data_IF_667902525951
#
_entry.id   IF_667902525951
#
_cell.length_a   1.000
_cell.length_b   1.000
_cell.length_c   1.000
_cell.angle_alpha   90.00
_cell.angle_beta   90.00
_cell.angle_gamma   90.00
#
_symmetry.space_group_name_H-M   'P 1'
#
loop_
_entity.id
_entity.type
_entity.pdbx_description
1 polymer ?
#
# COMPACT_ATOMS: atom_id res chain seq x y z
N UNK A 1 49.71 -60.60 -2.19
CA UNK A 1 49.84 -58.92 -2.24
C UNK A 1 48.60 -58.13 -2.73
N UNK A 2 47.94 -57.85 -2.44
CA UNK A 2 46.30 -57.09 -2.76
C UNK A 2 46.00 -55.78 -2.82
N UNK A 3 46.52 -54.55 -3.71
CA UNK A 3 46.20 -53.38 -3.30
C UNK A 3 45.06 -53.08 -3.59
N UNK A 4 43.91 -52.99 -2.73
CA UNK A 4 42.69 -52.63 -3.41
C UNK A 4 42.68 -51.09 -3.39
N UNK A 5 41.74 -50.48 -3.93
CA UNK A 5 41.51 -48.87 -4.36
C UNK A 5 40.45 -48.10 -3.41
N UNK A 6 41.26 -47.11 -2.95
CA UNK A 6 40.50 -46.20 -1.82
C UNK A 6 40.20 -44.82 -2.55
N UNK A 7 40.29 -44.77 -3.75
CA UNK A 7 40.15 -43.68 -4.66
C UNK A 7 38.78 -43.19 -4.53
N UNK A 8 37.94 -44.60 -5.28
CA UNK A 8 36.47 -44.85 -5.70
C UNK A 8 35.83 -44.10 -4.88
N UNK A 9 35.95 -44.39 -3.54
CA UNK A 9 35.16 -43.58 -2.43
C UNK A 9 34.56 -42.09 -2.07
N UNK A 10 36.19 -41.45 -2.47
CA UNK A 10 36.18 -39.80 -2.32
C UNK A 10 35.63 -38.81 -3.81
N UNK A 11 34.96 -39.24 -4.88
CA UNK A 11 34.27 -38.48 -5.73
C UNK A 11 32.68 -38.68 -5.25
N UNK A 12 32.33 -39.63 -4.80
CA UNK A 12 30.62 -39.92 -4.46
C UNK A 12 30.49 -39.14 -3.52
N UNK A 13 31.10 -38.76 -2.66
CA UNK A 13 30.81 -37.56 -1.42
C UNK A 13 30.87 -36.57 -2.11
N UNK A 14 32.12 -35.82 -2.95
CA UNK A 14 32.08 -34.65 -3.47
C UNK A 14 30.83 -34.40 -4.31
N UNK A 15 29.96 -35.36 -5.40
CA UNK A 15 29.12 -35.17 -5.97
C UNK A 15 27.67 -35.03 -5.44
N UNK A 16 27.61 -35.53 -4.51
CA UNK A 16 26.22 -35.74 -3.10
C UNK A 16 26.24 -34.03 -2.64
N UNK A 17 27.16 -33.52 -2.53
CA UNK A 17 27.34 -32.21 -1.38
C UNK A 17 27.09 -31.59 -2.48
N UNK A 18 27.58 -31.30 -3.71
CA UNK A 18 27.39 -30.26 -4.55
C UNK A 18 25.83 -30.49 -4.76
N UNK A 19 25.50 -31.24 -5.44
CA UNK A 19 23.76 -31.65 -5.53
C UNK A 19 22.92 -30.60 -4.46
N UNK A 20 23.35 -31.08 -3.11
CA UNK A 20 22.43 -30.57 -2.13
C UNK A 20 23.06 -29.21 -2.00
N UNK A 21 23.94 -28.59 -2.75
CA UNK A 21 23.98 -27.21 -2.27
C UNK A 21 22.80 -26.60 -3.44
N UNK A 22 22.77 -27.25 -4.54
CA UNK A 22 21.85 -27.17 -5.81
C UNK A 22 20.43 -26.87 -5.32
N UNK A 23 20.09 -28.13 -4.71
CA UNK A 23 18.60 -28.00 -3.65
C UNK A 23 18.11 -26.86 -2.65
N UNK A 24 18.81 -26.28 -2.28
CA UNK A 24 18.98 -25.27 -1.05
C UNK A 24 19.20 -23.69 -1.67
N UNK A 25 19.13 -23.47 -2.63
CA UNK A 25 19.63 -22.09 -3.36
C UNK A 25 18.55 -21.99 -4.17
N UNK A 26 17.37 -21.31 -3.03
CA UNK A 26 15.68 -20.67 -3.94
C UNK A 26 14.53 -20.90 -3.56
N UNK A 27 13.86 -20.17 -2.31
CA UNK A 27 13.08 -19.21 -2.62
C UNK A 27 13.21 -17.69 -2.82
N UNK A 28 14.24 -17.27 -2.61
CA UNK A 28 14.68 -15.97 -1.79
C UNK A 28 13.93 -14.65 -3.02
N UNK A 29 14.36 -14.59 -4.30
CA UNK A 29 14.07 -14.18 -5.20
C UNK A 29 12.96 -13.65 -5.61
N UNK A 30 11.91 -15.02 -5.16
CA UNK A 30 10.41 -14.36 -6.05
C UNK A 30 9.47 -13.79 -5.19
N UNK A 31 10.19 -13.57 -4.03
CA UNK A 31 9.26 -12.47 -2.76
C UNK A 31 9.80 -11.08 -2.95
N UNK A 32 10.70 -10.56 -3.31
CA UNK A 32 11.19 -9.61 -3.57
C UNK A 32 10.97 -9.16 -4.40
N UNK A 33 10.69 -9.73 -6.26
CA UNK A 33 10.88 -9.24 -7.37
C UNK A 33 9.35 -8.85 -7.15
N UNK A 34 8.45 -9.52 -6.40
CA UNK A 34 6.84 -8.85 -6.12
C UNK A 34 6.67 -7.62 -4.88
N UNK A 35 7.20 -7.50 -4.55
CA UNK A 35 7.74 -6.39 -3.73
C UNK A 35 7.83 -4.97 -4.78
N UNK A 36 8.68 -4.78 -5.76
CA UNK A 36 9.08 -3.70 -6.29
C UNK A 36 8.01 -3.21 -7.42
N UNK A 37 6.87 -3.84 -7.91
CA UNK A 37 5.74 -3.34 -8.59
C UNK A 37 4.75 -1.87 -7.93
N UNK A 38 4.60 -1.92 -6.45
CA UNK A 38 3.92 -1.08 -5.63
C UNK A 38 4.92 0.16 -5.32
N UNK A 39 5.93 0.33 -5.49
CA UNK A 39 7.18 1.34 -5.28
C UNK A 39 8.80 1.15 -6.77
N UNK A 40 8.57 2.47 -7.75
CA UNK A 40 9.41 2.11 -8.75
C UNK A 40 10.32 3.92 -8.44
N UNK A 41 11.44 3.51 -8.18
CA UNK A 41 12.54 3.89 -7.82
C UNK A 41 12.01 5.35 -6.63
N UNK A 42 11.37 4.70 -5.33
CA UNK A 42 11.00 4.87 -4.30
C UNK A 42 9.93 5.73 -4.11
N UNK A 43 9.09 5.82 -5.74
CA UNK A 43 7.69 6.36 -5.36
C UNK A 43 6.52 4.92 -5.79
N UNK A 44 5.24 5.58 -4.42
CA UNK A 44 4.82 4.89 -4.48
C UNK A 44 4.06 4.99 -6.09
N UNK A 45 3.52 3.61 -6.75
CA UNK A 45 2.66 3.36 -7.75
C UNK A 45 1.43 2.82 -7.65
N UNK A 46 0.27 3.67 -7.56
CA UNK A 46 -1.35 3.03 -7.06
C UNK A 46 -1.56 2.04 -8.35
N UNK A 47 -2.45 0.71 -7.81
CA UNK A 47 -2.94 0.20 -8.51
C UNK A 47 -3.88 0.53 -9.83
N UNK A 48 -3.84 0.32 -11.08
CA UNK A 48 -4.54 1.03 -12.05
C UNK A 48 -5.90 0.96 -12.06
N UNK A 49 -6.46 0.02 -11.34
CA UNK A 49 -8.02 0.28 -11.42
C UNK A 49 -8.19 0.03 -9.80
N UNK A 50 -9.43 1.05 -9.56
CA UNK A 50 -9.75 1.83 -8.25
C UNK A 50 -11.57 1.21 -7.90
N UNK A 51 -12.18 1.15 -7.03
CA UNK A 51 -13.27 1.26 -7.11
C UNK A 51 -13.88 2.82 -6.85
N UNK A 52 -15.34 3.08 -7.33
CA UNK A 52 -16.28 4.10 -7.05
C UNK A 52 -16.99 2.97 -5.69
N UNK A 53 -17.67 4.16 -5.14
CA UNK A 53 -18.61 3.42 -3.95
C UNK A 53 -19.61 2.41 -4.29
N UNK A 54 -19.95 2.23 -5.63
CA UNK A 54 -20.80 1.32 -6.56
C UNK A 54 -20.44 0.32 -6.37
N UNK A 55 -18.93 -0.03 -6.49
CA UNK A 55 -17.93 -1.12 -6.81
C UNK A 55 -17.50 -1.11 -8.70
N UNK A 56 -17.94 0.39 -9.23
CA UNK A 56 -17.34 -0.61 -10.35
C UNK A 56 -15.94 0.29 -10.33
N UNK A 57 -15.09 -0.08 -11.48
CA UNK A 57 -14.23 0.02 -11.73
C UNK A 57 -13.82 1.65 -12.51
N UNK A 58 -12.75 2.24 -11.88
CA UNK A 58 -12.58 3.73 -12.71
C UNK A 58 -10.89 3.53 -12.42
N UNK A 59 -10.08 3.82 -13.21
CA UNK A 59 -8.88 4.37 -13.66
C UNK A 59 -7.96 5.08 -12.75
N UNK A 60 -6.86 4.38 -12.22
CA UNK A 60 -6.39 5.68 -11.24
C UNK A 60 -5.55 6.63 -12.16
N UNK A 61 -5.66 6.70 -13.01
CA UNK A 61 -5.29 8.19 -14.05
C UNK A 61 -6.55 9.11 -13.97
N UNK A 62 -7.31 8.99 -13.76
CA UNK A 62 -8.60 10.14 -12.56
C UNK A 62 -7.79 10.93 -11.86
N UNK A 63 -6.93 10.18 -10.96
CA UNK A 63 -6.66 10.91 -9.86
C UNK A 63 -5.07 11.55 -10.09
N UNK A 64 -4.29 11.11 -11.19
CA UNK A 64 -2.59 11.73 -11.73
C UNK A 64 -2.90 13.32 -11.21
N UNK A 65 -1.97 13.79 -11.22
CA UNK A 65 -1.09 15.00 -10.66
C UNK A 65 -1.60 15.57 -9.60
N UNK A 66 -2.11 14.94 -9.02
CA UNK A 66 -2.72 15.28 -7.35
C UNK A 66 -1.77 14.84 -6.45
N UNK A 67 -2.60 15.28 -5.27
CA UNK A 67 -1.82 15.06 -3.94
C UNK A 67 -2.63 13.90 -3.68
N UNK A 68 -2.40 12.24 -3.28
CA UNK A 68 -2.93 11.76 -2.65
C UNK A 68 -3.10 10.93 -1.27
N UNK A 69 -4.45 11.72 -0.41
CA UNK A 69 -4.26 11.11 1.00
C UNK A 69 -4.87 9.24 0.90
N UNK A 70 -3.63 8.59 0.85
CA UNK A 70 -4.14 7.25 1.61
C UNK A 70 -5.20 6.93 3.08
N UNK A 71 -5.93 6.88 2.69
CA UNK A 71 -6.97 6.96 4.00
C UNK A 71 -7.21 5.39 4.63
N UNK A 72 -6.22 4.63 5.52
CA UNK A 72 -6.59 3.02 6.11
C UNK A 72 -7.40 3.22 6.95
N UNK A 73 -8.70 2.32 6.79
CA UNK A 73 -9.53 2.79 7.76
C UNK A 73 -10.59 1.51 7.72
N UNK A 74 -11.65 1.37 8.38
CA UNK A 74 -12.74 0.45 8.32
C UNK A 74 -14.13 0.87 8.98
N UNK A 75 -14.91 0.32 8.68
CA UNK A 75 -16.72 0.51 9.31
C UNK A 75 -16.73 0.27 11.27
N UNK A 76 -16.01 -0.50 11.45
CA UNK A 76 -15.80 -0.73 12.79
C UNK A 76 -14.92 -0.24 13.64
N UNK A 77 -13.77 0.71 12.88
CA UNK A 77 -12.85 1.35 13.74
C UNK A 77 -13.67 2.99 14.06
N UNK A 78 -14.06 2.93 15.22
CA UNK A 78 -14.75 4.22 15.87
C UNK A 78 -14.23 5.51 15.70
N UNK A 79 -12.27 5.68 16.46
CA UNK A 79 -11.94 6.63 15.43
C UNK A 79 -11.55 7.33 13.97
N UNK A 80 -11.77 6.27 13.05
CA UNK A 80 -11.80 6.34 11.73
C UNK A 80 -13.13 7.21 11.45
N UNK A 81 -13.99 6.39 11.79
CA UNK A 81 -15.60 7.59 11.65
C UNK A 81 -15.89 8.29 12.07
N UNK A 82 -15.13 8.56 13.21
CA UNK A 82 -15.09 10.31 13.51
C UNK A 82 -13.97 11.48 13.29
N UNK A 83 -13.10 10.55 11.98
CA UNK A 83 -12.33 11.57 11.50
C UNK A 83 -12.96 11.81 10.03
N UNK A 84 -13.43 10.42 9.29
CA UNK A 84 -13.94 10.90 8.30
C UNK A 84 -14.85 11.43 7.43
N UNK A 85 -15.56 12.84 8.74
CA UNK A 85 -16.12 13.64 8.01
C UNK A 85 -15.21 15.14 7.74
N UNK A 86 -14.22 14.74 8.63
CA UNK A 86 -13.54 16.00 8.60
C UNK A 86 -12.14 15.82 7.48
N UNK A 87 -12.17 14.90 7.23
CA UNK A 87 -10.96 14.25 5.71
C UNK A 87 -12.38 14.69 4.48
N UNK A 88 -13.21 14.47 4.58
CA UNK A 88 -14.42 14.79 3.78
C UNK A 88 -14.28 16.28 3.26
N UNK A 89 -14.52 16.99 4.54
CA UNK A 89 -14.33 18.75 4.28
C UNK A 89 -13.50 19.16 4.03
N UNK A 90 -11.92 18.75 4.55
CA UNK A 90 -10.67 18.54 3.93
C UNK A 90 -10.27 18.32 2.21
N UNK A 91 -11.19 17.20 1.99
CA UNK A 91 -11.18 17.13 0.45
C UNK A 91 -11.87 17.95 -0.40
N UNK A 92 -13.23 18.61 -0.12
CA UNK A 92 -13.67 19.18 -0.73
C UNK A 92 -13.06 20.48 -0.77
N UNK A 93 -12.59 21.07 0.02
CA UNK A 93 -11.95 22.44 -0.09
C UNK A 93 -10.60 22.47 -0.67
N UNK A 94 -9.94 21.52 -1.11
CA UNK A 94 -8.88 21.23 -2.06
C UNK A 94 -9.10 20.23 -2.80
N UNK A 95 -10.33 20.18 -3.66
CA UNK A 95 -10.39 19.18 -4.38
C UNK A 95 -9.83 18.73 -5.85
N UNK A 96 -9.30 20.26 -6.45
CA UNK A 96 -8.51 20.54 -7.39
C UNK A 96 -7.17 19.44 -7.46
N UNK A 97 -6.49 19.31 -6.18
CA UNK A 97 -5.28 19.51 -5.97
C UNK A 97 -5.31 17.96 -4.89
N UNK A 98 -6.13 17.72 -4.34
CA UNK A 98 -6.12 16.10 -3.50
C UNK A 98 -7.41 15.72 -3.64
N UNK A 99 -6.41 14.31 -3.49
CA UNK A 99 -7.73 13.34 -3.81
C UNK A 99 -7.79 12.17 -2.56
N UNK A 100 -8.83 11.53 -1.80
CA UNK A 100 -8.10 10.03 -1.01
C UNK A 100 -8.69 8.85 -1.56
N UNK A 101 -7.80 8.15 -1.52
CA UNK A 101 -7.90 6.72 -1.84
C UNK A 101 -8.55 6.00 -0.47
N UNK A 102 -9.45 4.97 -0.49
CA UNK A 102 -9.82 4.57 0.88
C UNK A 102 -9.00 3.22 0.81
N UNK A 103 -8.24 2.55 1.67
CA UNK A 103 -7.28 1.41 1.50
C UNK A 103 -8.09 0.77 2.80
N UNK A 104 -9.43 -0.36 2.48
CA UNK A 104 -9.95 -0.55 3.24
C UNK A 104 -9.54 -1.95 4.39
N UNK A 105 -10.16 -2.26 5.48
CA UNK A 105 -9.70 -3.41 6.21
C UNK A 105 -11.02 -3.75 6.77
N UNK A 106 -12.35 -3.64 5.90
CA UNK A 106 -13.45 -4.18 6.62
C UNK A 106 -13.20 -5.62 6.09
N UNK A 107 -14.09 -6.13 6.98
CA UNK A 107 -14.44 -7.76 6.68
C UNK A 107 -15.03 -8.86 5.33
N UNK A 108 -15.33 -7.20 4.27
CA UNK A 108 -15.88 -7.98 3.74
C UNK A 108 -16.02 -6.72 2.39
N UNK A 109 -16.00 -6.47 0.73
CA UNK A 109 -16.46 -5.73 -0.12
C UNK A 109 -17.31 -5.21 0.34
N UNK A 110 -18.65 -5.80 -0.04
CA UNK A 110 -19.99 -5.22 0.70
C UNK A 110 -19.86 -4.59 2.36
N UNK A 111 -19.01 -4.66 2.75
CA UNK A 111 -18.73 -3.61 3.94
C UNK A 111 -17.94 -2.84 3.84
N UNK A 112 -17.28 -2.80 3.01
CA UNK A 112 -16.40 -1.33 2.62
C UNK A 112 -17.38 -0.56 2.06
N UNK A 113 -18.46 -0.88 1.07
CA UNK A 113 -19.26 0.03 0.20
C UNK A 113 -19.99 0.54 0.70
N UNK A 114 -20.89 -0.57 1.83
CA UNK A 114 -21.54 0.53 2.57
C UNK A 114 -20.78 1.51 3.52
N UNK A 115 -19.89 1.10 4.55
CA UNK A 115 -19.02 2.04 4.49
C UNK A 115 -18.89 3.25 4.02
N UNK A 116 -18.44 3.44 2.65
CA UNK A 116 -18.76 4.37 2.16
C UNK A 116 -19.79 5.26 1.63
N UNK A 117 -21.06 4.48 1.14
CA UNK A 117 -22.30 4.94 1.09
C UNK A 117 -22.78 5.49 2.48
N UNK A 118 -22.91 4.88 3.39
CA UNK A 118 -23.34 5.70 5.23
C UNK A 118 -22.20 7.32 5.64
N UNK A 119 -20.75 7.18 4.71
CA UNK A 119 -20.64 8.20 5.25
C UNK A 119 -20.34 9.46 4.68
N UNK A 120 -20.81 8.66 2.97
CA UNK A 120 -20.97 9.75 1.80
C UNK A 120 -19.66 10.24 1.29
N UNK A 121 -19.02 9.04 1.61
CA UNK A 121 -17.46 9.25 0.92
C UNK A 121 -17.25 9.23 -0.44
N UNK A 122 -16.38 10.90 -0.72
CA UNK A 122 -16.81 11.33 -2.31
C UNK A 122 -15.53 11.26 -3.18
N UNK A 123 -14.96 9.76 -3.00
CA UNK A 123 -13.77 9.29 -3.04
C UNK A 123 -13.70 7.87 -3.31
N UNK A 124 -12.60 7.44 -4.02
CA UNK A 124 -12.13 5.52 -4.92
C UNK A 124 -11.76 5.20 -4.03
N UNK A 125 -11.63 3.75 -3.68
CA UNK A 125 -11.30 2.40 -3.04
C UNK A 125 -9.75 1.84 -3.78
N UNK A 126 -9.22 1.05 -3.16
CA UNK A 126 -8.89 -0.17 -3.19
C UNK A 126 -9.97 -1.40 -3.01
N UNK A 127 -9.95 -2.24 -3.98
CA UNK A 127 -10.75 -3.64 -3.63
C UNK A 127 -10.10 -4.07 -2.22
N UNK A 128 -11.26 -4.27 -1.51
CA UNK A 128 -11.21 -4.60 -0.26
C UNK A 128 -10.51 -6.05 0.02
N UNK A 129 -9.28 -5.98 0.83
CA UNK A 129 -8.07 -6.04 1.27
C UNK A 129 -7.42 -6.77 0.33
N UNK A 130 -7.43 -6.61 -1.14
CA UNK A 130 -6.84 -7.07 -2.42
C UNK A 130 -5.14 -7.21 -1.99
N UNK A 131 -4.68 -7.78 -2.86
CA UNK A 131 -3.21 -7.93 -2.92
C UNK A 131 -2.49 -6.64 -3.40
N UNK A 132 -2.79 -5.77 -3.74
CA UNK A 132 -2.44 -4.34 -4.07
C UNK A 132 -2.45 -3.41 -2.49
N UNK A 133 -3.80 -3.64 -2.05
CA UNK A 133 -4.39 -2.85 -0.96
C UNK A 133 -3.11 -3.17 0.24
N UNK A 134 -3.02 -4.68 0.49
CA UNK A 134 -1.62 -5.24 1.09
C UNK A 134 -0.52 -4.76 0.98
N UNK A 135 -0.14 -4.98 -0.21
CA UNK A 135 1.31 -4.58 -0.55
C UNK A 135 1.26 -3.13 -0.21
N UNK A 136 0.56 -2.10 -0.53
CA UNK A 136 0.84 -0.87 -0.29
C UNK A 136 1.12 -0.81 1.32
N UNK A 137 0.45 -1.38 2.14
CA UNK A 137 -0.21 -1.57 3.50
C UNK A 137 1.65 -1.91 3.95
N UNK A 138 2.04 -2.63 3.28
CA UNK A 138 3.27 -3.25 3.47
C UNK A 138 4.31 -2.28 3.15
N UNK A 139 4.46 -1.77 2.05
CA UNK A 139 5.36 -0.95 1.17
C UNK A 139 5.74 0.31 2.17
N UNK A 140 3.96 0.97 2.93
CA UNK A 140 4.10 2.11 3.94
C UNK A 140 4.88 1.85 5.02
N UNK A 141 4.70 1.02 5.37
CA UNK A 141 4.78 0.23 7.01
C UNK A 141 3.35 0.31 8.06
N UNK A 142 2.61 0.31 7.58
CA UNK A 142 1.40 0.68 7.88
C UNK A 142 0.55 -0.65 8.38
N UNK A 143 0.94 -0.68 9.87
CA UNK A 143 0.25 -2.25 10.27
C UNK A 143 -1.39 -2.08 11.09
N UNK A 144 -1.60 -1.04 11.22
CA UNK A 144 -2.78 -0.32 11.86
C UNK A 144 -3.53 0.49 11.24
N UNK A 145 -4.77 0.43 11.32
CA UNK A 145 -5.85 1.42 10.66
C UNK A 145 -5.86 2.56 11.18
N UNK A 146 -6.52 3.32 11.03
CA UNK A 146 -6.71 4.84 11.19
C UNK A 146 -5.31 5.68 10.88
N UNK A 147 -4.99 5.29 9.93
CA UNK A 147 -3.91 6.04 8.80
C UNK A 147 -4.29 7.01 8.08
N UNK A 148 -3.35 8.37 7.72
CA UNK A 148 -3.79 9.07 6.28
C UNK A 148 -2.27 8.85 5.68
N UNK A 149 -2.08 8.29 4.98
CA UNK A 149 -0.69 8.72 4.55
C UNK A 149 -0.87 9.50 2.98
N UNK A 150 -0.02 10.53 2.77
CA UNK A 150 0.02 11.66 1.89
C UNK A 150 0.96 11.61 1.14
N UNK A 151 0.78 11.43 -0.08
CA UNK A 151 1.56 11.50 -1.58
C UNK A 151 1.70 13.25 -2.38
N UNK A 152 2.55 13.04 -2.95
CA UNK A 152 2.91 14.03 -3.79
C UNK A 152 2.59 13.99 -4.97
N UNK A 153 2.24 15.02 -6.02
CA UNK A 153 1.83 14.20 -7.76
C UNK A 153 3.08 13.14 -8.45
N UNK A 154 3.99 12.99 -7.98
CA UNK A 154 5.25 12.24 -8.08
C UNK A 154 4.98 11.18 -7.29
N UNK A 155 3.56 10.33 -6.62
CA UNK A 155 3.85 9.34 -5.59
C UNK A 155 4.85 9.20 -4.59
N UNK A 156 5.66 10.32 -4.10
CA UNK A 156 6.30 10.35 -3.44
C UNK A 156 5.80 10.84 -1.79
N UNK A 157 6.33 9.60 -0.86
CA UNK A 157 5.09 10.10 0.30
C UNK A 157 5.84 10.99 0.76
N UNK A 158 4.80 12.21 1.28
CA UNK A 158 5.16 13.63 2.31
C UNK A 158 5.27 13.82 3.83
N UNK A 159 3.98 13.43 4.28
CA UNK A 159 3.69 12.69 5.12
C UNK A 159 2.75 11.37 5.92
N UNK A 160 3.93 10.68 6.32
CA UNK A 160 2.56 9.21 7.21
C UNK A 160 2.06 10.13 8.00
N UNK A 161 1.34 11.27 9.04
CA UNK A 161 0.62 11.57 9.88
C UNK A 161 -0.27 12.46 9.35
N UNK A 162 -0.63 12.68 8.51
CA UNK A 162 -1.73 13.35 7.42
C UNK A 162 -3.16 13.50 8.51
N UNK A 163 -3.13 12.49 9.38
CA UNK A 163 -4.47 12.58 10.12
C UNK A 163 -4.44 13.34 11.29
N UNK A 164 -3.19 13.34 11.82
CA UNK A 164 -2.95 14.61 12.90
C UNK A 164 -2.01 16.17 12.45
N UNK A 165 -1.51 16.05 11.14
CA UNK A 165 -1.65 17.33 10.63
C UNK A 165 -3.60 18.07 10.46
N UNK A 166 -3.89 17.04 9.92
CA UNK A 166 -5.26 17.88 9.55
C UNK A 166 -5.66 18.45 10.68
N UNK A 167 -5.75 17.25 11.83
CA UNK A 167 -6.53 17.77 13.45
C UNK A 167 -5.92 18.56 13.87
N UNK A 168 -4.43 19.06 13.74
CA UNK A 168 -3.47 19.97 14.22
C UNK A 168 -3.95 21.24 13.20
N UNK A 169 -3.81 21.59 12.06
CA UNK A 169 -3.44 22.52 11.51
C UNK A 169 -5.01 22.51 10.73
N UNK A 170 -5.77 21.75 10.72
CA UNK A 170 -7.43 22.07 9.84
C UNK A 170 -6.88 21.94 8.58
N UNK A 171 -7.42 23.07 7.95
CA UNK A 171 -7.48 23.01 6.41
C UNK A 171 -5.97 23.67 5.78
N UNK A 172 -5.40 24.33 6.69
CA UNK A 172 -3.76 24.57 6.34
C UNK A 172 -2.84 23.86 6.28
N UNK A 173 -2.86 22.02 6.75
CA UNK A 173 -2.02 21.39 6.37
C UNK A 173 -1.84 20.88 4.91
N UNK A 174 -2.81 21.06 4.08
CA UNK A 174 -2.12 21.12 2.89
C UNK A 174 -1.66 21.65 2.40
N UNK A 175 -1.34 22.93 2.64
CA UNK A 175 -0.03 24.29 2.47
C UNK A 175 1.49 23.92 3.10
N UNK A 176 1.06 23.27 4.30
CA UNK A 176 2.21 22.86 4.97
C UNK A 176 2.77 21.85 4.36
N UNK A 177 2.19 21.06 3.71
CA UNK A 177 2.65 19.72 3.03
C UNK A 177 3.43 19.87 1.33
N UNK A 178 2.57 20.87 1.12
CA UNK A 178 3.66 21.48 0.12
C UNK A 178 4.80 22.39 -0.19
N UNK A 179 4.91 22.66 1.33
CA UNK A 179 5.89 23.32 2.30
C UNK A 179 7.34 22.72 2.38
N UNK A 180 6.70 21.16 2.76
CA UNK A 180 7.62 20.22 3.22
C UNK A 180 8.64 19.82 1.79
N UNK A 181 8.23 20.12 0.53
CA UNK A 181 8.81 19.89 -0.65
C UNK A 181 9.77 20.85 -1.64
N UNK A 182 9.88 21.85 -0.85
CA UNK A 182 10.55 23.01 -1.54
C UNK A 182 12.12 23.05 -0.32
#
# INVERSE_FOLDING_TARGET
>A
MKIFPRILLAFLLVGAFSYAFHLFSKPESRAEEKLSESEVNGKIVLPSNLLDVNGNEVSSEEVEGKYIGLYFSASWCGPCRSFTPKLIKFKEEHNANFEVILIGSDGSAKAQANYMKKYKMPWLALKNQSDGARKLSRTLGVEYIHYLVVLNPDGEVVTKNGKADIARLGLSAFSAWKELEE
#
